data_IF_576033058796
#
_entry.id   IF_576033058796
#
_cell.length_a   1.000
_cell.length_b   1.000
_cell.length_c   1.000
_cell.angle_alpha   90.00
_cell.angle_beta   90.00
_cell.angle_gamma   90.00
#
_symmetry.space_group_name_H-M   'P 1'
#
loop_
_entity.id
_entity.type
_entity.pdbx_description
1 polymer ?
#
# COMPACT_ATOMS: atom_id res chain seq x y z
N UNK A 1 -20.56 26.00 -58.79
CA UNK A 1 -20.31 24.42 -58.73
C UNK A 1 -19.60 24.38 -57.10
N UNK A 2 -19.72 25.46 -55.99
CA UNK A 2 -18.69 25.38 -55.06
C UNK A 2 -19.36 24.63 -53.54
N UNK A 3 -20.55 24.03 -53.34
CA UNK A 3 -20.79 23.91 -52.46
C UNK A 3 -20.85 22.38 -51.62
N UNK A 4 -19.92 21.58 -53.05
CA UNK A 4 -19.73 20.12 -52.53
C UNK A 4 -18.64 20.03 -52.11
N UNK A 5 -17.35 20.95 -51.92
CA UNK A 5 -16.17 20.37 -51.19
C UNK A 5 -15.87 20.97 -49.64
N UNK A 6 -16.66 21.62 -49.56
CA UNK A 6 -17.08 22.15 -47.82
C UNK A 6 -17.62 20.89 -46.98
N UNK A 7 -18.96 20.39 -48.04
CA UNK A 7 -19.38 19.38 -47.31
C UNK A 7 -18.83 18.15 -46.68
N UNK A 8 -17.64 17.94 -47.83
CA UNK A 8 -16.85 16.27 -47.51
C UNK A 8 -15.63 16.80 -46.07
N UNK A 9 -15.04 18.03 -46.24
CA UNK A 9 -14.35 18.31 -44.94
C UNK A 9 -15.10 17.91 -43.32
N UNK A 10 -16.28 18.49 -43.63
CA UNK A 10 -16.93 18.34 -42.09
C UNK A 10 -16.99 16.94 -42.14
N UNK A 11 -17.22 15.83 -42.71
CA UNK A 11 -17.57 14.25 -42.48
C UNK A 11 -16.14 13.96 -42.37
N UNK A 12 -14.97 14.20 -43.13
CA UNK A 12 -13.78 13.39 -42.43
C UNK A 12 -13.07 14.05 -41.25
N UNK A 13 -13.62 15.22 -40.39
CA UNK A 13 -12.97 15.69 -39.58
C UNK A 13 -13.91 15.08 -38.07
N UNK A 14 -14.56 15.02 -38.77
CA UNK A 14 -15.68 14.00 -37.93
C UNK A 14 -15.05 12.68 -37.36
N UNK A 15 -14.60 12.15 -38.79
CA UNK A 15 -14.35 10.53 -38.14
C UNK A 15 -13.33 10.43 -37.78
N UNK A 16 -12.11 11.67 -38.04
CA UNK A 16 -11.09 11.49 -37.33
C UNK A 16 -10.95 12.16 -35.79
N UNK A 17 -11.82 13.15 -35.45
CA UNK A 17 -12.29 13.10 -33.71
C UNK A 17 -12.76 12.20 -33.35
N UNK A 18 -13.73 11.48 -33.97
CA UNK A 18 -13.97 10.16 -33.17
C UNK A 18 -13.09 8.83 -32.64
N UNK A 19 -12.25 8.70 -34.32
CA UNK A 19 -10.90 7.85 -33.80
C UNK A 19 -9.91 8.36 -32.75
N UNK A 20 -9.94 9.76 -32.67
CA UNK A 20 -8.75 10.40 -32.05
C UNK A 20 -9.45 10.45 -30.61
N UNK A 21 -10.54 10.43 -30.13
CA UNK A 21 -11.84 10.04 -28.94
C UNK A 21 -11.49 8.68 -28.10
N UNK A 22 -11.79 7.77 -29.32
CA UNK A 22 -11.55 6.35 -29.24
C UNK A 22 -9.95 5.44 -28.59
N UNK A 23 -9.09 6.61 -29.59
CA UNK A 23 -7.63 5.57 -29.18
C UNK A 23 -7.18 6.43 -27.53
N UNK A 24 -7.81 7.37 -27.30
CA UNK A 24 -7.60 8.19 -26.22
C UNK A 24 -8.34 7.49 -24.81
N UNK A 25 -9.57 7.36 -25.30
CA UNK A 25 -10.43 6.46 -24.51
C UNK A 25 -9.99 4.89 -24.16
N UNK A 26 -9.39 4.42 -25.06
CA UNK A 26 -8.95 3.26 -24.97
C UNK A 26 -7.35 3.46 -24.14
N UNK A 27 -6.79 3.75 -24.38
CA UNK A 27 -5.38 4.39 -23.81
C UNK A 27 -5.49 4.67 -22.25
N UNK A 28 -6.61 4.96 -21.96
CA UNK A 28 -6.61 5.66 -20.72
C UNK A 28 -7.24 4.37 -20.05
N UNK A 29 -8.54 3.52 -20.24
CA UNK A 29 -8.51 2.48 -19.84
C UNK A 29 -7.49 1.33 -19.67
N UNK A 30 -6.78 1.39 -21.01
CA UNK A 30 -5.31 0.11 -20.84
C UNK A 30 -4.62 0.91 -19.71
N UNK A 31 -4.36 2.01 -19.26
CA UNK A 31 -3.02 2.12 -17.88
C UNK A 31 -4.15 2.13 -16.72
N UNK A 32 -5.62 2.56 -16.60
CA UNK A 32 -6.21 2.08 -15.55
C UNK A 32 -6.32 0.58 -15.32
N UNK A 33 -6.58 -0.32 -16.51
CA UNK A 33 -6.15 -2.17 -16.07
C UNK A 33 -5.46 -2.42 -15.87
N UNK A 34 -4.04 -1.96 -16.46
CA UNK A 34 -2.21 -2.25 -16.22
C UNK A 34 -2.58 -1.94 -14.40
N UNK A 35 -3.13 -0.73 -14.05
CA UNK A 35 -2.79 -0.26 -12.20
C UNK A 35 -3.56 -0.95 -11.82
N UNK A 36 -4.75 -1.70 -12.07
CA UNK A 36 -5.64 -2.85 -11.59
C UNK A 36 -4.95 -3.74 -11.08
N UNK A 37 -4.74 -4.56 -12.37
CA UNK A 37 -4.52 -5.56 -12.59
C UNK A 37 -2.60 -6.10 -11.92
N UNK A 38 -1.91 -5.26 -11.73
CA UNK A 38 -0.71 -5.07 -10.72
C UNK A 38 -0.99 -4.90 -9.42
N UNK A 39 -1.85 -4.35 -8.98
CA UNK A 39 -2.64 -4.12 -7.45
C UNK A 39 -3.30 -5.28 -7.12
N UNK A 40 -3.48 -6.16 -8.02
CA UNK A 40 -4.47 -7.37 -7.54
C UNK A 40 -3.40 -8.55 -7.99
N UNK A 41 -2.65 -8.72 -8.48
CA UNK A 41 -1.54 -9.80 -8.23
C UNK A 41 -0.93 -8.99 -7.36
N UNK A 42 -0.53 -7.95 -6.52
CA UNK A 42 0.80 -7.78 -5.71
C UNK A 42 -0.59 -8.49 -4.31
N UNK A 43 -1.42 -7.76 -4.44
CA UNK A 43 -2.85 -8.34 -3.33
C UNK A 43 -2.42 -9.76 -3.08
N UNK A 44 -2.09 -10.79 -3.95
CA UNK A 44 -2.42 -12.21 -4.18
C UNK A 44 -1.02 -12.56 -3.51
N UNK A 45 0.05 -12.00 -3.90
CA UNK A 45 1.62 -12.51 -3.86
C UNK A 45 1.74 -12.57 -1.98
N UNK A 46 1.23 -10.82 -1.90
CA UNK A 46 1.57 -11.17 -0.25
C UNK A 46 0.54 -12.09 0.07
N UNK A 47 -0.64 -11.97 0.05
CA UNK A 47 -1.83 -13.06 0.76
C UNK A 47 -0.64 -14.20 1.05
N UNK A 48 -0.48 -14.81 -0.08
CA UNK A 48 -0.23 -16.41 -0.23
C UNK A 48 1.05 -16.85 -0.47
N UNK A 49 1.86 -15.77 -1.36
CA UNK A 49 3.40 -16.30 -1.38
C UNK A 49 4.57 -15.67 -0.01
N UNK A 50 4.62 -14.61 -0.38
CA UNK A 50 5.21 -13.58 0.88
C UNK A 50 4.30 -12.85 2.03
N UNK A 51 4.11 -13.93 2.66
CA UNK A 51 2.65 -13.61 3.93
C UNK A 51 3.52 -12.62 5.14
N UNK A 52 4.54 -12.28 5.24
CA UNK A 52 5.43 -11.62 6.01
C UNK A 52 5.19 -10.02 5.40
N UNK A 53 4.97 -9.80 4.17
CA UNK A 53 4.79 -8.74 3.78
C UNK A 53 4.47 -7.48 4.39
N UNK A 54 3.24 -7.66 5.08
CA UNK A 54 2.05 -7.22 5.98
C UNK A 54 2.41 -6.97 7.29
N UNK A 55 3.34 -7.69 7.40
CA UNK A 55 3.85 -7.84 9.38
C UNK A 55 4.28 -6.80 9.72
N UNK A 56 5.23 -5.65 9.33
CA UNK A 56 5.44 -4.46 9.68
C UNK A 56 4.06 -3.78 9.75
N UNK A 57 3.41 -3.41 9.19
CA UNK A 57 2.21 -2.73 9.39
C UNK A 57 0.84 -3.14 10.43
N UNK A 58 1.20 -4.61 10.28
CA UNK A 58 0.48 -5.21 11.79
C UNK A 58 1.28 -5.21 12.64
N UNK A 59 2.34 -4.71 12.86
CA UNK A 59 3.39 -4.71 14.10
C UNK A 59 3.07 -3.45 14.85
N UNK A 60 2.73 -2.46 13.58
CA UNK A 60 2.74 -1.20 13.90
C UNK A 60 1.20 -0.69 14.50
N UNK A 61 0.45 -1.58 14.09
CA UNK A 61 -1.52 -1.48 14.28
C UNK A 61 -1.29 -2.23 15.79
N UNK A 62 -0.98 -3.23 16.21
CA UNK A 62 -1.04 -3.99 17.10
C UNK A 62 -0.02 -3.30 18.51
N UNK A 63 0.60 -2.39 18.33
CA UNK A 63 1.19 -1.26 19.22
C UNK A 63 0.37 -0.93 20.69
N UNK A 64 0.76 -1.33 21.74
CA UNK A 64 0.06 -0.59 22.43
C UNK A 64 -0.18 0.76 22.49
N UNK A 65 -1.53 1.06 23.27
CA UNK A 65 -1.82 2.37 23.52
C UNK A 65 -1.14 2.93 23.91
N UNK A 66 -1.04 4.31 24.32
CA UNK A 66 0.17 5.09 25.48
C UNK A 66 -0.62 4.82 27.02
N UNK A 67 0.19 5.35 27.64
CA UNK A 67 0.32 5.02 29.00
C UNK A 67 -1.15 6.28 29.47
N UNK A 68 -1.89 5.45 30.68
CA UNK A 68 -3.12 5.77 30.94
C UNK A 68 -2.77 7.15 31.69
N UNK A 69 -4.00 8.10 30.94
CA UNK A 69 -3.96 9.35 31.73
C UNK A 69 -3.20 9.47 33.55
N UNK A 70 -4.18 8.53 34.14
CA UNK A 70 -3.82 8.56 35.59
C UNK A 70 -2.55 8.43 36.12
N UNK A 71 -1.66 7.87 35.30
CA UNK A 71 -0.22 7.29 35.30
C UNK A 71 0.60 8.70 34.63
N UNK A 72 -0.08 9.65 33.69
CA UNK A 72 0.58 10.67 33.94
C UNK A 72 0.67 11.91 35.37
N UNK A 73 -0.28 11.94 35.35
CA UNK A 73 -0.45 12.97 37.16
C UNK A 73 0.51 12.04 37.82
N UNK A 74 0.47 10.58 38.10
CA UNK A 74 1.64 9.96 39.09
C UNK A 74 2.75 10.51 38.76
N UNK A 75 3.46 10.03 37.28
CA UNK A 75 4.51 9.92 36.32
C UNK A 75 5.45 11.71 36.59
N UNK A 76 4.69 12.16 36.56
CA UNK A 76 4.88 13.85 36.69
C UNK A 76 5.77 14.04 38.50
N UNK A 77 5.11 13.13 39.30
CA UNK A 77 5.61 13.36 40.85
C UNK A 77 7.15 12.24 40.96
N UNK A 78 6.74 11.51 39.81
CA UNK A 78 8.27 10.73 39.79
C UNK A 78 9.20 11.52 39.61
N UNK A 79 9.05 12.14 37.87
CA UNK A 79 10.25 12.99 37.49
C UNK A 79 11.01 14.47 38.60
N UNK A 80 10.17 14.83 39.54
CA UNK A 80 10.26 15.44 40.71
C UNK A 80 10.70 15.37 42.29
N UNK A 81 10.54 13.75 42.17
CA UNK A 81 11.56 12.99 43.19
C UNK A 81 12.79 12.50 43.32
N UNK A 82 13.55 12.91 44.52
CA UNK A 82 14.82 12.29 44.43
C UNK A 82 15.35 10.92 45.22
N UNK A 83 13.74 10.54 45.76
CA UNK A 83 13.91 9.03 46.35
C UNK A 83 13.90 7.81 45.34
N UNK A 84 14.54 6.75 45.65
CA UNK A 84 14.64 5.67 44.94
C UNK A 84 13.79 4.68 44.83
N UNK A 85 12.62 5.18 45.34
CA UNK A 85 11.34 4.27 45.65
C UNK A 85 9.92 5.30 46.18
N UNK A 86 9.33 4.80 45.19
CA UNK A 86 7.79 5.86 45.26
C UNK A 86 6.89 5.01 45.25
N UNK A 87 5.84 5.22 45.90
CA UNK A 87 4.56 4.33 46.36
C UNK A 87 3.69 5.21 45.52
N UNK A 88 2.59 4.44 44.44
CA UNK A 88 1.71 4.75 44.36
C UNK A 88 0.43 4.07 44.80
N UNK A 89 -0.49 4.82 44.92
CA UNK A 89 -1.87 3.92 45.34
C UNK A 89 -2.54 3.70 44.01
N UNK A 90 -2.98 2.89 43.80
CA UNK A 90 -4.23 2.47 42.95
C UNK A 90 -5.59 2.09 43.14
N UNK A 91 -6.21 2.58 42.48
CA UNK A 91 -8.54 2.33 43.19
C UNK A 91 -7.99 0.91 42.08
N UNK A 92 -8.69 -0.30 42.50
CA UNK A 92 -9.01 -1.57 42.36
C UNK A 92 -8.99 -1.54 40.91
N UNK A 93 -10.07 -0.32 39.90
CA UNK A 93 -10.13 -0.34 38.77
C UNK A 93 -8.92 0.01 37.74
N UNK A 94 -7.64 0.95 38.27
CA UNK A 94 -7.01 1.22 38.10
C UNK A 94 -5.75 0.20 37.82
N UNK A 95 -5.84 -0.45 39.20
CA UNK A 95 -4.81 -1.85 38.99
C UNK A 95 -5.54 -2.66 38.28
N UNK A 96 -6.30 -2.87 38.13
CA UNK A 96 -6.64 -3.88 36.69
C UNK A 96 -6.30 -3.18 35.32
N UNK A 97 -6.84 -1.77 35.32
CA UNK A 97 -6.47 -1.68 33.99
C UNK A 97 -4.67 -1.96 33.11
N UNK A 98 -4.05 -1.39 34.55
CA UNK A 98 -2.39 -1.44 34.62
C UNK A 98 -1.64 -3.14 34.18
N UNK A 99 -2.56 -3.66 35.24
CA UNK A 99 -2.51 -5.32 34.97
C UNK A 99 -2.62 -5.78 33.43
N UNK A 100 -3.52 -5.15 32.50
CA UNK A 100 -3.99 -5.56 31.27
C UNK A 100 -3.06 -4.58 30.35
N UNK A 101 -2.53 -3.58 31.19
CA UNK A 101 -1.93 -2.94 29.67
C UNK A 101 0.05 -3.05 29.98
N UNK A 102 0.30 -3.86 31.34
CA UNK A 102 1.72 -4.22 31.40
C UNK A 102 1.61 -5.75 30.69
N UNK A 103 0.68 -6.50 30.67
CA UNK A 103 0.41 -8.10 29.75
C UNK A 103 1.01 -7.61 28.14
N UNK A 104 0.15 -6.57 27.77
CA UNK A 104 -0.01 -6.16 26.40
C UNK A 104 1.26 -6.09 26.24
N UNK A 105 1.59 -4.79 26.93
CA UNK A 105 2.86 -4.70 26.62
C UNK A 105 4.18 -5.89 26.24
N UNK A 106 4.18 -6.62 27.38
CA UNK A 106 4.82 -7.86 27.75
C UNK A 106 4.58 -8.86 26.60
N UNK A 107 3.87 -8.87 25.87
CA UNK A 107 3.03 -9.72 24.73
C UNK A 107 3.63 -9.00 23.28
N UNK A 108 3.32 -7.71 22.82
CA UNK A 108 3.99 -7.11 22.05
C UNK A 108 5.87 -6.64 21.92
N UNK A 109 6.60 -6.59 22.94
CA UNK A 109 8.16 -6.67 23.03
C UNK A 109 8.15 -7.98 22.42
N UNK A 110 7.98 -9.13 23.14
CA UNK A 110 8.37 -10.39 22.52
C UNK A 110 7.78 -11.23 21.21
N UNK A 111 6.90 -9.75 20.60
CA UNK A 111 6.29 -9.99 18.99
C UNK A 111 8.02 -8.93 18.10
N UNK A 112 8.15 -8.07 18.58
CA UNK A 112 9.25 -7.37 18.29
C UNK A 112 10.36 -7.40 18.26
N UNK A 113 10.54 -8.46 19.37
CA UNK A 113 11.90 -9.26 19.64
C UNK A 113 12.30 -10.76 18.48
N UNK A 114 11.19 -10.93 17.92
CA UNK A 114 11.28 -11.99 17.01
C UNK A 114 10.94 -11.61 15.25
N UNK A 115 10.05 -10.10 15.45
CA UNK A 115 10.35 -9.39 14.00
C UNK A 115 11.00 -9.35 13.15
N UNK A 116 11.61 -9.83 11.93
CA UNK A 116 12.48 -9.25 11.01
C UNK A 116 11.98 -8.50 10.42
N UNK A 117 12.07 -6.94 10.16
CA UNK A 117 11.52 -5.94 9.43
C UNK A 117 12.47 -6.00 8.19
N UNK A 118 13.84 -6.22 7.91
CA UNK A 118 14.44 -6.22 6.84
C UNK A 118 13.45 -7.35 5.54
N UNK A 119 13.30 -8.16 6.33
CA UNK A 119 12.32 -9.75 5.26
C UNK A 119 11.22 -8.75 5.27
N UNK A 120 10.30 -8.52 6.21
CA UNK A 120 9.38 -7.52 5.77
C UNK A 120 8.82 -6.94 4.31
N UNK A 121 9.99 -6.00 4.58
CA UNK A 121 10.43 -4.90 3.55
C UNK A 121 11.14 -5.78 2.07
N UNK A 122 11.80 -6.28 2.05
CA UNK A 122 11.97 -7.28 1.04
C UNK A 122 10.85 -8.26 0.39
N UNK A 123 10.31 -8.83 1.33
CA UNK A 123 8.83 -9.65 1.03
C UNK A 123 7.69 -8.40 0.07
N UNK A 124 7.80 -7.05 0.39
CA UNK A 124 6.94 -6.49 -0.32
C UNK A 124 7.32 -6.02 -1.36
N UNK A 125 8.83 -5.93 -1.05
CA UNK A 125 9.58 -5.04 -2.93
C UNK A 125 9.18 -5.89 -3.56
N UNK A 126 9.49 -7.08 -3.01
CA UNK A 126 9.66 -8.15 -4.10
C UNK A 126 8.26 -8.80 -4.81
N UNK A 127 7.43 -8.75 -3.95
CA UNK A 127 5.78 -8.77 -4.59
C UNK A 127 5.65 -7.80 -5.50
N UNK A 128 5.47 -6.09 -5.12
CA UNK A 128 5.43 -4.40 -5.58
C UNK A 128 6.10 -5.39 -7.48
N UNK A 129 7.51 -5.72 -7.48
CA UNK A 129 8.14 -5.93 -8.80
C UNK A 129 7.88 -6.85 -9.31
N UNK A 130 7.84 -8.35 -8.88
CA UNK A 130 7.32 -9.40 -9.52
C UNK A 130 5.59 -8.76 -10.06
N UNK A 131 4.61 -8.58 -9.58
CA UNK A 131 4.05 -8.18 -10.15
C UNK A 131 3.95 -6.86 -11.16
N UNK A 132 4.30 -6.13 -11.43
CA UNK A 132 5.22 -5.17 -12.21
C UNK A 132 5.58 -6.10 -13.63
N UNK A 133 6.53 -7.27 -13.51
CA UNK A 133 6.88 -7.74 -14.70
C UNK A 133 5.66 -8.82 -15.15
N UNK A 134 5.15 -9.24 -14.26
CA UNK A 134 4.27 -10.34 -14.80
C UNK A 134 3.06 -9.57 -15.92
N UNK A 135 2.69 -8.27 -15.52
CA UNK A 135 1.95 -7.53 -16.08
C UNK A 135 2.68 -6.80 -17.22
N UNK A 136 3.35 -6.23 -16.84
CA UNK A 136 4.43 -5.27 -18.03
C UNK A 136 5.48 -6.01 -18.58
N UNK A 137 5.75 -7.34 -18.56
CA UNK A 137 6.89 -8.13 -19.25
C UNK A 137 5.65 -8.61 -20.98
N UNK A 138 4.69 -8.78 -20.61
CA UNK A 138 3.37 -9.82 -21.47
C UNK A 138 3.28 -8.54 -22.37
N UNK A 139 2.55 -7.17 -21.98
CA UNK A 139 2.56 -5.93 -22.76
C UNK A 139 3.42 -5.56 -23.26
N UNK A 140 4.85 -5.06 -22.65
CA UNK A 140 5.56 -5.03 -23.63
C UNK A 140 6.49 -6.09 -24.92
N UNK A 141 6.19 -6.97 -24.67
CA UNK A 141 6.14 -7.96 -25.45
C UNK A 141 5.46 -8.22 -26.65
N UNK A 142 4.33 -7.92 -26.75
CA UNK A 142 2.95 -7.35 -27.23
C UNK A 142 3.26 -6.44 -28.02
N UNK A 143 3.57 -5.38 -27.31
CA UNK A 143 3.82 -3.97 -28.42
C UNK A 143 4.76 -4.55 -28.94
N UNK A 144 6.45 -4.95 -28.54
CA UNK A 144 7.53 -5.45 -29.35
C UNK A 144 7.20 -6.07 -30.72
N UNK A 145 6.34 -7.33 -30.84
CA UNK A 145 6.36 -8.03 -31.53
C UNK A 145 6.06 -7.25 -32.62
N UNK A 146 4.36 -6.98 -32.53
CA UNK A 146 3.52 -5.63 -33.54
C UNK A 146 4.28 -4.68 -34.41
N UNK A 147 5.09 -4.05 -33.38
CA UNK A 147 5.61 -2.85 -34.18
C UNK A 147 6.72 -3.88 -35.63
N UNK A 148 7.62 -4.80 -34.53
CA UNK A 148 8.59 -5.75 -35.70
C UNK A 148 8.09 -6.20 -36.59
N UNK A 149 6.03 -6.57 -36.81
CA UNK A 149 5.80 -6.97 -38.05
C UNK A 149 5.45 -5.72 -39.32
N UNK A 150 5.34 -4.72 -38.46
CA UNK A 150 5.26 -3.37 -39.26
C UNK A 150 6.16 -2.84 -39.71
N UNK A 151 7.36 -2.95 -39.26
CA UNK A 151 8.81 -2.49 -39.41
C UNK A 151 9.52 -2.97 -40.57
N UNK A 152 8.99 -3.99 -40.65
CA UNK A 152 9.61 -4.75 -41.67
C UNK A 152 8.90 -5.20 -42.96
N UNK A 153 8.04 -4.48 -43.34
CA UNK A 153 7.28 -4.77 -44.42
C UNK A 153 8.52 -3.49 -45.32
#
# INVERSE_FOLDING_TARGET
MEKKSVRLDRSQSRQVIRKIYLYLFALLGLVLLTIGAVRFINMGLKAYVFTEAENEQKMNYDRPMEDPYYLVEKTEAIKSSTDKEITITLTEEQSVQLKKLLKKNEEWEKQQGEFDYIKSQRHRDASINLSLILVGLPLYLAHWMIIRRETKA
#
